data_IF_665074371466
#
_entry.id   IF_665074371466
#
_cell.length_a   1.000
_cell.length_b   1.000
_cell.length_c   1.000
_cell.angle_alpha   90.00
_cell.angle_beta   90.00
_cell.angle_gamma   90.00
#
_symmetry.space_group_name_H-M   'P 1'
#
loop_
_entity.id
_entity.type
_entity.pdbx_description
1 polymer ?
#
# COMPACT_ATOMS: atom_id res chain seq x y z
N UNK A 1 19.93 -2.85 0.03
CA UNK A 1 18.12 -3.10 0.49
C UNK A 1 18.19 -2.08 -0.65
N UNK A 2 16.87 -2.83 -1.36
CA UNK A 2 16.31 -2.45 -2.31
C UNK A 2 15.23 -1.19 -1.54
N UNK A 3 15.18 -0.08 -1.95
CA UNK A 3 14.21 1.00 -1.65
C UNK A 3 12.98 1.29 -2.20
N UNK A 4 12.14 0.68 -1.10
CA UNK A 4 10.81 0.08 -1.55
C UNK A 4 9.74 1.86 -0.70
N UNK A 5 8.95 1.88 -1.76
CA UNK A 5 8.28 2.91 -1.41
C UNK A 5 6.63 3.11 -0.63
N UNK A 6 6.66 2.91 0.99
CA UNK A 6 6.16 2.46 1.49
C UNK A 6 4.78 3.43 1.77
N UNK A 7 4.55 4.60 1.65
CA UNK A 7 3.68 5.57 1.35
C UNK A 7 3.40 5.67 -0.62
N UNK A 8 2.24 5.36 -0.54
CA UNK A 8 1.88 5.23 -1.78
C UNK A 8 0.92 7.13 -2.09
N UNK A 9 1.15 7.58 -3.15
CA UNK A 9 0.40 9.44 -3.01
C UNK A 9 -0.47 8.64 -4.39
N UNK A 10 -2.08 9.03 -3.82
CA UNK A 10 -3.50 8.82 -4.56
C UNK A 10 -3.93 10.31 -3.94
N UNK A 11 -4.54 11.21 -5.09
CA UNK A 11 -4.95 12.41 -4.89
C UNK A 11 -6.63 11.84 -4.22
N UNK A 12 -6.34 12.54 -2.91
CA UNK A 12 -7.74 11.97 -1.88
C UNK A 12 -7.65 10.98 -1.54
N UNK A 13 -7.05 9.80 -1.19
CA UNK A 13 -7.16 8.67 -1.05
C UNK A 13 -6.03 8.62 0.58
N UNK A 14 -6.40 8.68 1.33
CA UNK A 14 -5.36 8.65 3.02
C UNK A 14 -5.05 7.51 3.31
N UNK A 15 -4.03 7.43 3.67
CA UNK A 15 -2.92 6.64 4.61
C UNK A 15 -2.74 5.13 3.50
N UNK A 16 -2.96 5.48 2.36
CA UNK A 16 -1.87 4.62 1.83
C UNK A 16 -0.53 3.77 1.36
N UNK A 17 -0.87 2.72 1.85
CA UNK A 17 0.56 2.32 1.79
C UNK A 17 0.85 0.63 1.10
N UNK A 18 1.95 0.35 0.74
CA UNK A 18 2.49 -0.83 0.88
C UNK A 18 2.75 -1.71 2.33
N UNK A 19 2.24 -2.81 2.48
CA UNK A 19 2.62 -3.44 3.26
C UNK A 19 3.57 -4.52 3.97
N UNK A 20 4.56 -4.51 2.42
CA UNK A 20 5.87 -5.52 2.32
C UNK A 20 6.72 -5.13 3.71
N UNK A 21 7.23 -6.05 3.82
CA UNK A 21 8.57 -6.38 5.29
C UNK A 21 8.06 -6.40 6.35
N UNK A 22 6.30 -6.18 6.73
CA UNK A 22 6.25 -6.22 7.67
C UNK A 22 6.65 -8.02 8.24
N UNK A 23 6.55 -8.30 9.72
CA UNK A 23 6.76 -9.60 10.25
C UNK A 23 5.17 -10.18 9.94
N UNK A 24 5.46 -11.61 9.81
CA UNK A 24 4.28 -11.97 9.88
C UNK A 24 4.29 -12.99 11.11
N UNK A 25 3.26 -13.56 11.98
CA UNK A 25 3.00 -14.44 12.53
C UNK A 25 3.87 -16.00 13.33
N UNK A 26 4.22 -16.50 11.63
CA UNK A 26 4.90 -17.61 11.35
C UNK A 26 6.57 -17.07 11.23
N UNK A 27 7.14 -15.49 11.49
CA UNK A 27 8.33 -15.30 10.88
C UNK A 27 8.98 -15.20 10.22
N UNK A 28 7.97 -14.77 8.72
CA UNK A 28 8.04 -14.75 7.49
C UNK A 28 7.89 -13.08 7.39
N UNK A 29 8.39 -12.18 6.11
CA UNK A 29 7.71 -11.01 5.83
C UNK A 29 6.82 -11.16 5.04
N UNK A 30 5.74 -10.38 4.86
CA UNK A 30 4.86 -9.69 4.15
C UNK A 30 5.91 -9.29 2.77
N UNK A 31 5.43 -9.75 1.49
CA UNK A 31 6.03 -9.65 0.34
C UNK A 31 5.77 -8.24 -0.11
N UNK A 32 6.49 -7.45 -0.59
CA UNK A 32 6.46 -6.08 -1.27
C UNK A 32 5.40 -6.17 -2.61
N UNK A 33 4.48 -5.14 -2.39
CA UNK A 33 3.91 -5.30 -4.01
C UNK A 33 2.89 -6.17 -3.81
N UNK A 34 2.42 -6.46 -2.71
CA UNK A 34 1.11 -7.99 -2.56
C UNK A 34 0.03 -7.50 -2.00
N UNK A 35 0.08 -6.28 -0.81
CA UNK A 35 -1.16 -6.19 -0.30
C UNK A 35 -0.72 -4.41 0.24
N UNK A 36 -1.61 -3.64 -0.34
CA UNK A 36 -1.78 -2.65 0.36
C UNK A 36 -3.25 -2.13 1.09
N UNK A 37 -2.74 -1.67 1.75
CA UNK A 37 -3.64 -0.84 2.72
C UNK A 37 -4.10 1.02 1.92
N UNK A 38 -5.50 1.12 2.50
CA UNK A 38 -5.93 2.38 3.04
C UNK A 38 -6.73 3.01 3.64
N UNK A 39 -7.41 3.86 3.63
CA UNK A 39 -8.72 4.13 4.51
C UNK A 39 -9.95 3.57 3.90
N UNK A 40 -10.64 4.64 3.36
CA UNK A 40 -12.11 4.27 2.40
C UNK A 40 -11.58 4.39 0.90
N UNK A 41 -12.56 4.24 0.38
CA UNK A 41 -11.77 4.22 -0.97
C UNK A 41 -13.20 5.39 -1.77
N UNK A 42 -14.22 6.32 -0.85
CA UNK A 42 -15.34 6.51 -1.41
C UNK A 42 -14.64 7.86 -2.83
N UNK A 43 -13.64 8.20 -1.94
CA UNK A 43 -12.81 9.46 -2.71
C UNK A 43 -11.89 9.23 -3.79
N UNK A 44 -11.77 7.94 -4.20
CA UNK A 44 -10.33 7.71 -4.88
C UNK A 44 -11.24 7.97 -6.20
N UNK A 45 -10.02 8.89 -6.74
CA UNK A 45 -10.22 9.24 -8.25
C UNK A 45 -10.27 8.14 -9.47
N UNK A 46 -10.50 8.65 -10.47
CA UNK A 46 -10.54 7.62 -11.69
C UNK A 46 -9.33 7.01 -12.35
N UNK A 47 -8.43 8.23 -12.17
CA UNK A 47 -7.04 8.11 -12.27
C UNK A 47 -6.22 7.27 -11.30
N UNK A 48 -6.99 6.83 -9.87
CA UNK A 48 -6.04 6.00 -8.53
C UNK A 48 -6.62 4.44 -9.08
N UNK A 49 -7.68 4.60 -10.11
CA UNK A 49 -8.57 3.43 -10.16
C UNK A 49 -7.74 2.33 -11.33
N UNK A 50 -6.95 3.68 -12.43
CA UNK A 50 -6.21 2.94 -13.29
C UNK A 50 -4.99 2.57 -13.20
N UNK A 51 -4.17 3.20 -12.43
CA UNK A 51 -3.06 3.11 -11.58
C UNK A 51 -2.71 1.92 -11.44
#
# INVERSE_FOLDING_TARGET
MQDHERLLHFPNLLNARDLGGYPTVDGAQTSWRSLVRADDLAQLTAEGVRA
#
